data_IF_421991792968
#
_entry.id   IF_421991792968
#
_cell.length_a   1.000
_cell.length_b   1.000
_cell.length_c   1.000
_cell.angle_alpha   90.00
_cell.angle_beta   90.00
_cell.angle_gamma   90.00
#
_symmetry.space_group_name_H-M   'P 1'
#
loop_
_entity.id
_entity.type
_entity.pdbx_description
1 polymer ?
#
# COMPACT_ATOMS: atom_id res chain seq x y z
N UNK A 1 -7.77 7.55 9.99
CA UNK A 1 -8.64 7.49 8.77
C UNK A 1 -9.57 6.27 9.34
N UNK A 2 -10.90 6.46 8.74
CA UNK A 2 -11.80 5.31 8.89
C UNK A 2 -12.49 5.04 8.31
N UNK A 3 -12.64 3.79 7.55
CA UNK A 3 -13.96 3.15 6.28
C UNK A 3 -14.49 2.00 7.20
N UNK A 4 -15.70 1.94 6.64
CA UNK A 4 -16.88 0.85 7.18
C UNK A 4 -17.50 0.58 6.06
N UNK A 5 -17.51 -0.92 5.71
CA UNK A 5 -18.71 -1.67 4.67
C UNK A 5 -19.97 -1.07 4.62
N UNK A 6 -20.47 -0.81 3.66
CA UNK A 6 -21.75 -0.30 3.17
C UNK A 6 -22.89 -1.38 2.75
N UNK A 7 -23.10 -2.61 3.67
CA UNK A 7 -23.85 -3.45 3.66
C UNK A 7 -24.44 -3.35 5.13
N UNK A 8 -25.36 -4.39 5.69
CA UNK A 8 -26.15 -4.65 6.69
C UNK A 8 -24.93 -4.37 8.04
N UNK A 9 -25.42 -3.84 9.01
CA UNK A 9 -24.23 -3.21 10.39
C UNK A 9 -23.78 -4.62 10.55
N UNK A 10 -24.55 -6.05 11.00
CA UNK A 10 -23.94 -7.41 11.18
C UNK A 10 -22.98 -7.48 10.77
N UNK A 11 -22.76 -7.46 9.68
CA UNK A 11 -22.29 -7.82 8.38
C UNK A 11 -20.77 -6.76 8.45
N UNK A 12 -20.72 -5.51 8.72
CA UNK A 12 -20.38 -4.72 8.34
C UNK A 12 -19.05 -4.66 9.18
N UNK A 13 -17.73 -4.05 8.71
CA UNK A 13 -16.54 -4.22 9.29
C UNK A 13 -16.49 -2.67 9.54
N UNK A 14 -15.36 -2.77 10.28
CA UNK A 14 -14.82 -1.17 11.04
C UNK A 14 -13.42 -1.12 10.37
N UNK A 15 -12.66 -0.42 9.68
CA UNK A 15 -11.54 -0.37 9.44
C UNK A 15 -11.03 0.91 9.56
N UNK A 16 -9.87 0.53 11.10
CA UNK A 16 -9.36 1.89 11.81
C UNK A 16 -7.89 1.89 10.80
N UNK A 17 -7.97 3.02 9.58
CA UNK A 17 -6.29 3.63 9.64
C UNK A 17 -5.32 4.28 10.59
N UNK A 18 -4.42 4.08 10.76
CA UNK A 18 -3.34 3.87 11.44
C UNK A 18 -2.00 4.27 10.53
N UNK A 19 -1.18 5.21 10.65
CA UNK A 19 -0.01 5.62 10.45
C UNK A 19 1.25 5.37 11.50
N UNK A 20 2.38 5.04 11.45
CA UNK A 20 3.60 5.66 11.91
C UNK A 20 4.75 5.66 11.39
N UNK A 21 5.13 6.56 12.05
CA UNK A 21 6.95 6.75 11.08
C UNK A 21 8.01 5.63 11.22
N UNK A 22 7.75 4.83 11.39
CA UNK A 22 8.65 3.48 11.93
C UNK A 22 8.14 2.68 10.68
N UNK A 23 9.64 2.29 9.85
CA UNK A 23 9.71 1.81 9.00
C UNK A 23 10.25 0.11 8.98
N UNK A 24 10.96 0.10 9.99
CA UNK A 24 12.03 -1.14 10.57
C UNK A 24 11.07 -2.25 10.77
N UNK A 25 11.47 -3.29 10.78
CA UNK A 25 10.60 -4.78 10.62
C UNK A 25 10.38 -4.98 12.10
N UNK A 26 11.30 -4.79 13.12
CA UNK A 26 10.73 -4.82 14.78
C UNK A 26 9.45 -3.76 14.77
N UNK A 27 8.92 -3.28 14.55
CA UNK A 27 8.08 -2.16 14.69
C UNK A 27 6.66 -3.04 13.62
N UNK A 28 6.95 -3.38 12.40
CA UNK A 28 5.90 -4.28 11.76
C UNK A 28 5.32 -5.50 12.59
N UNK A 29 6.11 -6.37 13.03
CA UNK A 29 5.84 -7.10 14.35
C UNK A 29 5.51 -6.81 15.27
N UNK A 30 5.55 -5.85 16.18
CA UNK A 30 4.64 -5.11 17.16
C UNK A 30 3.59 -4.78 16.74
N UNK A 31 3.21 -4.28 15.70
CA UNK A 31 1.85 -3.55 15.15
C UNK A 31 0.74 -4.98 14.76
N UNK A 32 1.62 -5.83 14.11
CA UNK A 32 0.64 -7.24 13.00
C UNK A 32 0.86 -7.76 14.02
N UNK A 33 1.20 -8.04 15.39
CA UNK A 33 0.71 -9.03 16.66
C UNK A 33 -0.08 -8.02 17.70
N UNK A 34 0.07 -6.66 17.71
CA UNK A 34 -1.17 -6.11 18.41
C UNK A 34 -0.34 -6.11 19.93
N UNK A 35 0.82 -6.02 19.20
CA UNK A 35 1.89 -5.95 21.07
C UNK A 35 1.64 -7.31 21.65
N UNK A 36 1.71 -8.31 20.97
CA UNK A 36 1.80 -9.65 20.96
C UNK A 36 0.32 -10.34 21.33
N UNK A 37 -0.88 -9.81 21.36
CA UNK A 37 -2.28 -10.37 21.74
C UNK A 37 -2.66 -11.23 20.27
N UNK A 38 -2.16 -11.08 19.03
CA UNK A 38 -2.52 -11.80 18.55
C UNK A 38 -0.84 -12.68 17.95
N UNK A 39 -1.17 -14.34 18.10
CA UNK A 39 -0.31 -15.03 17.88
C UNK A 39 0.34 -15.06 15.98
N UNK A 40 1.81 -15.13 15.93
CA UNK A 40 1.73 -15.51 14.37
C UNK A 40 3.29 -15.78 14.44
N UNK A 41 3.33 -16.88 13.71
CA UNK A 41 4.73 -17.92 13.70
C UNK A 41 6.41 -16.83 13.58
N UNK A 42 7.27 -17.70 13.94
CA UNK A 42 8.43 -17.31 13.42
C UNK A 42 8.44 -17.83 11.63
N UNK A 43 7.64 -18.76 10.93
CA UNK A 43 7.60 -19.29 9.78
C UNK A 43 6.90 -17.91 9.45
N UNK A 44 5.91 -17.44 9.61
CA UNK A 44 4.95 -16.44 8.90
C UNK A 44 5.77 -15.30 8.68
N UNK A 45 6.19 -14.38 10.25
CA UNK A 45 7.02 -13.48 10.09
C UNK A 45 8.21 -13.70 9.14
N UNK A 46 9.15 -14.79 8.70
CA UNK A 46 9.86 -14.85 7.42
C UNK A 46 9.36 -14.67 6.41
N UNK A 47 8.43 -15.36 6.06
CA UNK A 47 7.38 -15.98 4.93
C UNK A 47 7.32 -13.78 4.95
N UNK A 48 6.79 -12.78 5.78
CA UNK A 48 6.22 -11.37 5.57
C UNK A 48 7.56 -11.13 5.23
N UNK A 49 9.13 -11.08 6.02
CA UNK A 49 10.26 -10.53 5.97
C UNK A 49 10.45 -10.77 4.43
N UNK A 50 10.74 -11.63 3.97
CA UNK A 50 10.92 -11.88 2.84
C UNK A 50 9.86 -11.17 1.44
N UNK A 51 8.91 -11.04 1.68
CA UNK A 51 7.84 -10.00 0.90
C UNK A 51 8.67 -8.26 0.90
N UNK A 52 8.48 -8.17 2.20
CA UNK A 52 9.19 -6.58 2.47
C UNK A 52 10.55 -6.45 2.30
N UNK A 53 11.13 -7.31 2.00
CA UNK A 53 12.67 -7.38 1.56
C UNK A 53 12.61 -6.75 -0.08
N UNK A 54 11.71 -7.37 -0.85
CA UNK A 54 11.36 -7.73 -2.19
C UNK A 54 10.66 -6.25 -2.60
N UNK A 55 9.60 -5.85 -1.65
CA UNK A 55 8.75 -4.21 -1.46
C UNK A 55 9.88 -3.02 -1.60
N UNK A 56 10.71 -3.28 -0.66
CA UNK A 56 11.33 -2.08 -0.32
C UNK A 56 13.00 -2.31 -0.88
N UNK A 57 12.96 -3.47 -1.46
CA UNK A 57 14.54 -3.53 -2.51
C UNK A 57 15.48 -3.97 -1.25
N UNK A 58 15.39 -4.31 -0.33
CA UNK A 58 16.80 -4.77 0.12
C UNK A 58 16.95 -6.28 0.35
N UNK A 59 18.76 -6.18 1.03
CA UNK A 59 19.16 -7.79 1.31
C UNK A 59 18.23 -8.51 2.00
N UNK A 60 17.96 -9.83 2.03
CA UNK A 60 16.89 -10.84 2.64
C UNK A 60 17.49 -10.51 4.10
N UNK A 61 18.74 -10.38 4.51
CA UNK A 61 19.19 -10.27 5.71
C UNK A 61 19.46 -9.33 6.12
N UNK A 62 18.46 -7.66 6.12
CA UNK A 62 18.60 -6.77 6.91
C UNK A 62 18.56 -6.98 7.82
N UNK A 63 18.95 -6.05 8.65
CA UNK A 63 18.56 -5.97 10.08
C UNK A 63 17.35 -5.38 10.74
N UNK A 64 16.64 -5.91 11.67
CA UNK A 64 14.93 -5.82 11.96
C UNK A 64 15.04 -4.25 12.14
N UNK A 65 15.93 -3.68 13.05
CA UNK A 65 16.22 -2.27 13.37
C UNK A 65 16.22 -1.60 12.00
N UNK A 66 16.49 -1.64 11.12
CA UNK A 66 16.85 -0.92 9.67
C UNK A 66 15.79 -0.19 9.64
N UNK A 67 15.70 1.20 9.78
CA UNK A 67 14.56 2.20 9.16
C UNK A 67 14.95 2.14 7.73
N UNK A 68 14.15 2.27 6.57
CA UNK A 68 13.92 2.32 5.47
C UNK A 68 14.30 3.69 4.72
N UNK A 69 15.86 3.57 4.18
CA UNK A 69 15.27 5.26 3.53
C UNK A 69 14.34 5.85 2.22
N UNK A 70 14.22 6.55 2.35
CA UNK A 70 12.86 7.31 1.25
C UNK A 70 13.88 7.42 0.45
N UNK A 71 13.43 7.00 -0.92
CA UNK A 71 13.96 7.11 -2.30
C UNK A 71 13.98 8.68 -2.80
N UNK A 72 15.13 8.93 -3.43
CA UNK A 72 14.91 11.03 -3.94
C UNK A 72 14.56 10.44 -4.88
N UNK A 73 13.99 9.63 -5.81
CA UNK A 73 13.31 9.93 -7.09
C UNK A 73 11.60 10.05 -6.62
N UNK A 74 11.30 10.25 -5.31
CA UNK A 74 9.47 11.06 -5.27
C UNK A 74 9.01 12.08 -5.98
N UNK A 75 10.01 12.49 -6.84
CA UNK A 75 8.92 13.84 -7.35
C UNK A 75 8.18 13.30 -8.30
N UNK A 76 6.85 13.27 -8.32
CA UNK A 76 5.53 13.18 -8.78
C UNK A 76 4.88 14.28 -8.37
N UNK A 77 3.81 14.49 -8.77
CA UNK A 77 2.66 15.48 -8.28
C UNK A 77 2.30 15.30 -7.07
N UNK A 78 2.04 13.78 -6.80
CA UNK A 78 1.33 13.81 -5.74
C UNK A 78 2.42 13.78 -4.26
N UNK A 79 3.21 14.51 -4.69
CA UNK A 79 4.38 14.91 -3.35
C UNK A 79 4.37 16.23 -3.46
N UNK A 80 3.72 16.78 -4.50
CA UNK A 80 3.24 18.48 -4.48
C UNK A 80 2.13 18.69 -3.66
N UNK A 81 0.97 17.57 -4.04
CA UNK A 81 0.02 17.72 -3.31
C UNK A 81 -0.05 17.62 -1.53
N UNK A 82 0.89 17.09 -1.14
CA UNK A 82 0.93 16.78 0.08
C UNK A 82 2.34 17.56 0.53
N UNK A 83 3.15 18.26 -0.03
CA UNK A 83 4.42 19.26 -0.33
C UNK A 83 4.31 19.70 1.71
N UNK A 84 2.91 19.79 2.45
CA UNK A 84 2.73 20.71 3.63
C UNK A 84 2.77 19.83 4.57
N UNK A 85 2.63 18.48 4.12
CA UNK A 85 2.16 17.40 5.30
C UNK A 85 3.28 16.39 4.98
N UNK A 86 4.84 16.83 5.83
CA UNK A 86 5.72 15.81 4.93
C UNK A 86 5.93 14.11 6.39
N UNK A 87 4.96 14.71 7.19
CA UNK A 87 4.65 13.00 7.90
C UNK A 87 3.30 12.59 6.90
N UNK A 88 3.07 12.69 6.02
CA UNK A 88 2.36 12.06 5.79
C UNK A 88 2.77 11.70 3.83
N UNK A 89 4.01 11.93 4.22
CA UNK A 89 4.80 11.28 2.77
C UNK A 89 5.60 10.38 3.12
N UNK A 90 6.11 10.03 4.38
CA UNK A 90 6.86 8.92 4.80
C UNK A 90 6.38 7.97 6.07
N UNK A 91 6.43 6.49 6.47
CA UNK A 91 5.95 5.82 7.22
C UNK A 91 5.26 4.48 6.55
N UNK A 92 4.68 3.95 7.61
CA UNK A 92 3.99 2.82 7.19
C UNK A 92 2.55 2.98 7.63
N UNK A 93 1.37 2.43 6.92
CA UNK A 93 0.29 2.82 7.37
C UNK A 93 -0.38 1.22 7.67
N UNK A 94 -1.07 0.78 8.25
CA UNK A 94 -1.98 -0.17 8.83
C UNK A 94 -3.57 -0.18 9.16
N UNK A 95 -4.09 -0.63 8.37
CA UNK A 95 -5.50 -1.13 9.36
C UNK A 95 -5.64 -2.26 10.07
N UNK A 96 -6.60 -1.80 10.95
CA UNK A 96 -7.62 -2.45 11.59
C UNK A 96 -8.94 -2.98 11.63
N UNK A 97 -8.90 -4.16 11.39
CA UNK A 97 -9.82 -4.82 10.58
C UNK A 97 -11.15 -5.31 11.95
N UNK A 98 -11.99 -4.60 12.13
CA UNK A 98 -12.59 -4.58 13.38
C UNK A 98 -14.30 -5.14 13.00
N UNK A 99 -14.52 -6.46 13.17
CA UNK A 99 -15.73 -6.98 12.71
C UNK A 99 -16.30 -7.81 14.05
N UNK A 100 -17.99 -8.30 13.93
CA UNK A 100 -19.06 -8.32 14.93
C UNK A 100 -18.60 -9.58 15.01
N UNK A 101 -18.52 -10.31 16.61
CA UNK A 101 -18.17 -11.55 17.06
C UNK A 101 -16.99 -11.85 16.83
N UNK A 102 -16.13 -11.34 16.12
CA UNK A 102 -14.44 -11.62 16.17
C UNK A 102 -13.48 -10.44 17.35
N UNK A 103 -12.69 -11.40 17.97
CA UNK A 103 -12.50 -10.94 19.56
C UNK A 103 -11.29 -10.49 19.17
N UNK A 104 -10.67 -10.49 17.98
CA UNK A 104 -8.97 -9.76 17.57
C UNK A 104 -9.39 -9.12 16.57
N UNK A 105 -8.90 -7.95 16.17
CA UNK A 105 -9.02 -7.22 14.72
C UNK A 105 -8.15 -7.94 13.82
N UNK A 106 -8.32 -8.42 12.25
CA UNK A 106 -7.56 -7.95 11.43
C UNK A 106 -6.30 -7.46 11.36
N UNK A 107 -5.06 -7.23 11.23
CA UNK A 107 -4.16 -5.91 10.98
C UNK A 107 -3.42 -6.46 9.78
N UNK A 108 -3.83 -5.44 8.44
CA UNK A 108 -3.35 -5.18 7.10
C UNK A 108 -2.24 -4.48 7.27
N UNK A 109 -1.21 -4.76 6.76
CA UNK A 109 0.05 -3.79 6.42
C UNK A 109 0.14 -3.17 5.06
N UNK A 110 0.51 -1.87 4.83
CA UNK A 110 0.67 -0.92 4.20
C UNK A 110 1.68 -0.43 3.28
N UNK A 111 2.63 -1.28 2.07
CA UNK A 111 4.27 -0.81 2.40
C UNK A 111 4.00 0.19 1.58
N UNK A 112 4.55 1.81 1.20
CA UNK A 112 4.56 2.74 0.80
C UNK A 112 5.92 2.06 -0.24
N UNK A 113 5.51 1.43 -1.29
CA UNK A 113 6.78 1.17 -2.21
C UNK A 113 6.61 2.49 -3.42
N UNK A 114 6.03 3.18 -3.93
CA UNK A 114 6.30 4.51 -4.53
C UNK A 114 7.76 5.41 -3.65
N UNK A 115 7.57 4.91 -2.29
CA UNK A 115 8.48 5.54 -1.62
C UNK A 115 9.84 4.93 -1.28
N UNK A 116 9.34 3.82 -0.62
CA UNK A 116 10.48 2.86 -0.44
C UNK A 116 11.28 1.81 -1.14
N UNK A 117 10.57 1.20 -2.12
CA UNK A 117 11.02 0.55 -3.36
C UNK A 117 12.02 1.11 -4.25
N UNK A 118 12.07 0.16 -5.58
CA UNK A 118 12.83 0.01 -5.83
C UNK A 118 12.25 0.97 -7.26
N UNK A 119 12.27 1.28 -8.57
CA UNK A 119 11.55 1.65 -9.68
C UNK A 119 10.48 0.72 -10.16
N UNK A 120 9.81 0.97 -10.79
CA UNK A 120 8.81 -0.05 -11.20
C UNK A 120 8.94 -1.20 -11.75
N UNK A 121 9.47 -1.13 -13.16
CA UNK A 121 9.98 -2.33 -13.38
C UNK A 121 10.70 -3.35 -12.65
N UNK A 122 11.69 -2.86 -11.73
CA UNK A 122 12.40 -4.12 -10.97
C UNK A 122 11.84 -4.62 -9.53
N UNK A 123 10.73 -3.60 -9.29
CA UNK A 123 9.70 -4.02 -8.42
C UNK A 123 8.65 -4.98 -8.65
N UNK A 124 8.23 -4.64 -9.36
CA UNK A 124 7.50 -5.25 -10.56
C UNK A 124 7.67 -7.44 -11.03
N UNK A 125 8.99 -6.95 -11.19
CA UNK A 125 9.85 -8.22 -11.26
C UNK A 125 10.16 -9.23 -10.28
N UNK A 126 11.04 -7.98 -9.17
CA UNK A 126 10.67 -8.95 -7.69
C UNK A 126 9.68 -9.33 -6.97
N UNK A 127 8.68 -8.85 -7.51
CA UNK A 127 7.07 -9.33 -6.91
C UNK A 127 6.72 -10.72 -8.10
N UNK A 128 6.97 -10.83 -9.38
CA UNK A 128 6.74 -11.94 -10.19
C UNK A 128 7.83 -13.22 -9.72
N UNK A 129 8.78 -12.83 -9.27
CA UNK A 129 9.57 -14.05 -8.45
C UNK A 129 9.48 -14.19 -7.00
N UNK A 130 8.94 -13.81 -6.12
CA UNK A 130 8.35 -13.96 -5.47
C UNK A 130 7.50 -14.73 -5.04
N UNK A 131 6.37 -13.93 -6.07
CA UNK A 131 4.99 -15.07 -6.53
C UNK A 131 5.63 -16.73 -6.59
N UNK A 132 6.84 -16.58 -7.39
CA UNK A 132 7.01 -17.97 -8.55
C UNK A 132 7.67 -18.85 -7.29
N UNK A 133 8.20 -18.19 -6.53
CA UNK A 133 8.39 -19.12 -5.63
C UNK A 133 7.44 -19.42 -4.52
N UNK A 134 6.17 -18.69 -3.89
CA UNK A 134 5.12 -18.85 -3.31
C UNK A 134 4.12 -19.85 -4.07
N UNK A 135 4.30 -20.63 -5.56
CA UNK A 135 3.49 -21.46 -6.27
C UNK A 135 2.61 -20.38 -6.91
N UNK A 136 2.94 -19.83 -7.44
CA UNK A 136 1.93 -18.53 -8.04
C UNK A 136 2.76 -18.21 -9.70
N UNK A 137 3.67 -18.66 -9.99
CA UNK A 137 4.45 -18.73 -11.14
C UNK A 137 3.38 -18.68 -12.26
N UNK A 138 2.29 -19.45 -12.46
CA UNK A 138 1.23 -18.91 -13.35
C UNK A 138 0.69 -17.59 -13.54
N UNK A 139 0.46 -16.16 -12.59
CA UNK A 139 -0.03 -15.48 -12.86
C UNK A 139 1.48 -14.06 -13.10
N UNK A 140 2.38 -14.81 -12.84
CA UNK A 140 3.87 -13.64 -13.16
C UNK A 140 3.42 -12.52 -14.58
N UNK A 141 3.41 -13.65 -15.88
CA UNK A 141 3.51 -12.88 -16.93
C UNK A 141 2.21 -12.27 -17.23
N UNK A 142 1.43 -12.53 -16.48
CA UNK A 142 -0.17 -11.91 -16.60
C UNK A 142 0.02 -10.31 -16.19
N UNK A 143 1.13 -10.64 -14.45
CA UNK A 143 1.50 -9.21 -13.68
C UNK A 143 1.98 -8.25 -14.29
N UNK A 144 3.22 -9.02 -14.58
CA UNK A 144 4.13 -7.73 -15.55
C UNK A 144 3.62 -7.16 -16.91
N UNK A 145 2.71 -7.96 -17.69
CA UNK A 145 1.98 -7.49 -18.68
C UNK A 145 0.85 -6.44 -18.48
N UNK A 146 0.24 -6.47 -17.12
CA UNK A 146 -0.76 -5.47 -16.19
C UNK A 146 -0.34 -4.59 -16.24
N UNK A 147 1.26 -4.52 -15.58
CA UNK A 147 1.68 -3.54 -15.04
C UNK A 147 2.10 -2.41 -16.69
N UNK A 148 2.72 -2.92 -17.51
CA UNK A 148 3.21 -2.21 -18.87
C UNK A 148 1.63 -1.77 -19.45
N UNK A 149 0.57 -2.54 -19.73
CA UNK A 149 -0.63 -1.80 -20.33
C UNK A 149 -1.35 -0.69 -19.58
N UNK A 150 -1.23 -1.00 -18.19
CA UNK A 150 -1.41 0.49 -17.39
C UNK A 150 -0.51 1.94 -17.60
N UNK A 151 0.46 1.48 -18.09
CA UNK A 151 1.70 2.88 -17.94
C UNK A 151 2.48 2.57 -19.32
N UNK A 152 1.37 3.04 -20.51
CA UNK A 152 2.05 2.91 -21.97
C UNK A 152 2.90 3.84 -22.14
N UNK A 153 2.74 5.08 -21.61
CA UNK A 153 3.53 6.48 -22.06
C UNK A 153 4.92 6.47 -20.92
N UNK A 154 4.67 5.56 -19.98
CA UNK A 154 6.15 5.44 -18.77
C UNK A 154 7.03 4.29 -19.09
N UNK A 155 7.65 4.60 -19.27
CA UNK A 155 8.97 3.61 -19.16
C UNK A 155 9.42 3.38 -17.49
N UNK A 156 8.37 1.85 -17.48
CA UNK A 156 8.45 1.36 -16.22
C UNK A 156 9.80 1.50 -15.38
N UNK A 157 11.19 0.94 -16.24
CA UNK A 157 12.32 1.12 -15.91
C UNK A 157 12.87 2.77 -15.20
N UNK A 158 13.71 2.71 -13.93
CA UNK A 158 13.82 4.38 -13.50
C UNK A 158 12.90 4.84 -13.49
N UNK A 159 11.30 4.97 -13.39
CA UNK A 159 10.26 5.37 -13.22
C UNK A 159 9.44 4.83 -11.87
N UNK A 160 9.04 5.59 -11.12
CA UNK A 160 8.02 5.21 -10.01
C UNK A 160 6.79 5.59 -9.80
N UNK A 161 5.46 5.07 -9.16
CA UNK A 161 4.45 5.50 -9.03
C UNK A 161 3.41 4.71 -9.60
N UNK A 162 3.56 3.84 -10.41
CA UNK A 162 2.77 3.38 -11.02
C UNK A 162 2.12 2.18 -10.01
N UNK A 163 2.91 1.81 -8.88
CA UNK A 163 2.63 0.98 -7.61
C UNK A 163 3.33 1.95 -6.76
N UNK A 164 1.72 1.79 -5.95
CA UNK A 164 1.98 3.01 -4.87
C UNK A 164 1.77 2.11 -3.77
N UNK A 165 1.22 1.05 -3.58
CA UNK A 165 0.86 0.54 -1.89
C UNK A 165 1.36 -1.09 -2.34
N UNK A 166 1.88 -2.56 -1.59
CA UNK A 166 1.83 -2.92 -1.72
C UNK A 166 1.42 -3.61 -0.13
N UNK A 167 0.25 -4.13 -0.08
CA UNK A 167 -0.52 -4.55 1.45
C UNK A 167 -0.04 -5.77 1.47
N UNK A 168 -0.50 -6.14 2.92
CA UNK A 168 -0.77 -7.55 3.49
C UNK A 168 -1.19 -7.68 4.72
N UNK A 169 -1.68 -9.21 4.70
CA UNK A 169 -2.37 -9.36 6.48
C UNK A 169 -2.70 -10.95 6.39
N UNK A 170 -1.97 -11.81 7.09
CA UNK A 170 -1.82 -12.93 7.66
C UNK A 170 -3.41 -13.46 7.53
N UNK A 171 -4.02 -14.15 7.02
CA UNK A 171 -5.21 -15.40 6.69
C UNK A 171 -5.86 -16.05 8.11
N UNK A 172 -6.84 -16.70 8.39
CA UNK A 172 -6.43 -17.50 9.34
C UNK A 172 -5.59 -18.76 9.09
N UNK A 173 -5.56 -19.31 8.17
CA UNK A 173 -4.48 -20.19 7.49
C UNK A 173 -3.05 -19.95 7.54
N UNK A 174 -3.23 -18.77 8.01
CA UNK A 174 -1.57 -18.39 8.20
C UNK A 174 -0.77 -17.48 7.09
N UNK A 175 -1.68 -18.28 5.93
CA UNK A 175 -0.71 -17.55 4.60
C UNK A 175 -0.87 -16.40 4.45
N UNK A 176 -0.20 -15.30 3.57
CA UNK A 176 -0.08 -14.29 3.43
C UNK A 176 -1.29 -14.08 2.41
N UNK A 177 -2.36 -12.69 2.74
CA UNK A 177 -3.31 -12.11 1.78
C UNK A 177 -2.20 -10.77 1.10
N UNK A 178 -2.29 -11.08 -0.07
CA UNK A 178 -1.12 -9.54 -0.39
C UNK A 178 -2.01 -8.69 -1.85
N UNK A 179 -2.09 -7.36 -1.75
CA UNK A 179 -2.97 -6.83 -2.75
C UNK A 179 -2.38 -5.35 -3.07
N UNK A 180 -1.79 -5.22 -4.35
CA UNK A 180 -0.90 -4.29 -5.49
C UNK A 180 -2.06 -3.26 -5.28
N UNK A 181 -1.38 -2.07 -5.07
CA UNK A 181 -2.19 -0.77 -5.47
C UNK A 181 -1.67 -0.26 -6.58
N UNK A 182 -2.08 0.50 -7.75
CA UNK A 182 -1.84 0.43 -8.70
C UNK A 182 -2.45 1.72 -9.01
N UNK A 183 -1.61 2.85 -9.44
CA UNK A 183 -2.53 3.97 -10.25
C UNK A 183 -2.18 3.84 -11.48
N UNK A 184 -3.32 3.54 -11.80
CA UNK A 184 -3.21 3.89 -13.42
C UNK A 184 -2.60 5.68 -13.92
N UNK A 185 -2.09 5.38 -14.82
CA UNK A 185 -1.80 7.02 -15.28
C UNK A 185 -3.40 6.97 -16.17
N UNK A 186 -4.25 7.62 -15.22
CA UNK A 186 -5.14 8.44 -16.05
C UNK A 186 -4.95 9.29 -17.34
N UNK A 187 -5.56 9.21 -18.43
CA UNK A 187 -5.25 9.74 -19.54
C UNK A 187 -3.24 10.13 -19.77
N UNK A 188 -3.15 9.86 -21.26
CA UNK A 188 -2.48 10.38 -22.17
C UNK A 188 -2.88 12.05 -21.99
N UNK A 189 -1.98 13.34 -22.52
CA UNK A 189 -2.74 14.68 -22.94
C UNK A 189 -3.57 14.08 -23.96
N UNK A 190 -5.00 15.06 -23.78
CA UNK A 190 -5.83 15.21 -24.97
C UNK A 190 -4.64 16.31 -25.53
N UNK A 191 -3.78 16.13 -26.63
CA UNK A 191 -3.41 17.13 -27.71
C UNK A 191 -5.18 17.92 -27.86
N UNK A 192 -4.71 19.18 -27.36
CA UNK A 192 -6.14 20.51 -28.16
C UNK A 192 -6.74 20.30 -26.79
N UNK A 193 -7.06 20.15 -25.78
CA UNK A 193 -7.90 21.61 -24.90
C UNK A 193 -7.49 22.11 -24.02
N UNK A 194 -7.68 23.23 -24.97
CA UNK A 194 -7.20 24.80 -23.90
C UNK A 194 -8.15 25.02 -22.47
N UNK A 195 -7.67 25.21 -21.55
CA UNK A 195 -8.40 25.46 -20.25
C UNK A 195 -9.21 26.90 -20.55
N UNK A 196 -10.55 26.30 -20.62
CA UNK A 196 -11.66 27.44 -21.04
C UNK A 196 -12.13 26.96 -19.62
N UNK A 197 -11.86 28.55 -18.81
CA UNK A 197 -12.11 28.25 -17.07
C UNK A 197 -13.50 27.35 -16.82
N UNK A 198 -13.27 26.14 -16.07
CA UNK A 198 -14.25 25.56 -15.23
C UNK A 198 -14.46 26.36 -13.99
N UNK A 199 -15.44 27.45 -14.07
CA UNK A 199 -15.87 28.21 -12.42
C UNK A 199 -16.46 27.02 -11.55
N UNK A 200 -16.01 26.33 -11.10
CA UNK A 200 -16.54 25.50 -9.82
C UNK A 200 -17.52 26.87 -8.76
N UNK A 201 -18.94 26.96 -8.73
CA UNK A 201 -19.31 27.79 -7.95
C UNK A 201 -19.50 27.42 -6.40
N UNK A 202 -19.27 28.06 -5.10
CA UNK A 202 -19.22 27.72 -4.02
C UNK A 202 -19.93 26.66 -3.59
N UNK A 203 -19.59 25.79 -2.53
CA UNK A 203 -20.53 24.58 -1.99
C UNK A 203 -20.91 25.58 -0.36
N UNK A 204 -22.43 26.01 -0.90
CA UNK A 204 -23.45 26.19 0.48
C UNK A 204 -23.44 25.27 1.73
N UNK A 205 -22.71 24.66 2.56
CA UNK A 205 -23.02 24.09 3.33
C UNK A 205 -24.25 24.07 4.26
N UNK A 206 -25.55 23.51 3.95
CA UNK A 206 -26.68 23.85 4.94
C UNK A 206 -26.65 23.28 6.64
N UNK A 207 -26.11 23.67 7.02
CA UNK A 207 -26.11 23.19 8.61
C UNK A 207 -27.44 22.97 8.89
N UNK A 208 -27.71 21.32 9.11
CA UNK A 208 -28.95 21.35 9.81
C UNK A 208 -29.50 21.26 11.12
N UNK A 209 -29.45 22.56 11.51
CA UNK A 209 -30.01 23.13 12.82
C UNK A 209 -31.47 22.83 13.07
N UNK A 210 -31.93 22.58 14.09
CA UNK A 210 -33.69 22.76 14.51
C UNK A 210 -34.96 22.30 13.21
N UNK A 211 -35.45 21.11 14.10
CA UNK A 211 -36.47 20.46 14.31
C UNK A 211 -36.38 19.28 16.03
#
# INVERSE_FOLDING_TARGET
>A
MIAIDNIAPEQSRLKLYCRTPRTNFASIRKVMTVGGRISVSDSQFEDLRTLVAVAVGLDANFSDELEWPLSQQSSNAAVDAFSELPALQSGLIYYFDIASGIPQPGVKLYIMVRHYGPDDLILGQAIAGWMERHGRGGFCDAYLSMLQKLSPDSELSGKKGVQVYLSCMFKGSGELEITSYIAPRGFSPTSGLSPSAMSIPPRVSLRRRDS
#
